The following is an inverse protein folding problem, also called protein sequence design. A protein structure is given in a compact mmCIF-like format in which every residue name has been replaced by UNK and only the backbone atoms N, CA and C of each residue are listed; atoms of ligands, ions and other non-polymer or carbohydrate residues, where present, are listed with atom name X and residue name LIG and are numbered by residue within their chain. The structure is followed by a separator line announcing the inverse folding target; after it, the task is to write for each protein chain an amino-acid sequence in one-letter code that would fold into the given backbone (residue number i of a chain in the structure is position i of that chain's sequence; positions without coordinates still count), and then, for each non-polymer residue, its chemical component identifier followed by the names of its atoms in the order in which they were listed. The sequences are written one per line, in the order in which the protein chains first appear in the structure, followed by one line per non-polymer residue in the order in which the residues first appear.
data_IF_666830093902
#
_entry.id   IF_666830093902
#
_cell.length_a   1.000
_cell.length_b   1.000
_cell.length_c   1.000
_cell.angle_alpha   90.00
_cell.angle_beta   90.00
_cell.angle_gamma   90.00
#
_symmetry.space_group_name_H-M   'P 1'
#
loop_
_entity.id
_entity.type
_entity.pdbx_description
1 polymer ?
#
# COMPACT_ATOMS: atom_id res chain seq x y z
N UNK A 1 17.30 -2.43 2.37
CA UNK A 1 15.89 -2.21 2.53
C UNK A 1 14.80 -2.82 2.70
N UNK A 2 14.58 -4.13 1.78
CA UNK A 2 14.29 -5.28 2.26
C UNK A 2 15.11 -7.01 2.00
N UNK A 3 14.67 -7.80 2.70
CA UNK A 3 15.96 -8.60 2.74
C UNK A 3 14.67 -9.61 1.27
N UNK A 4 15.29 -10.68 0.96
CA UNK A 4 13.99 -11.31 -0.21
C UNK A 4 13.27 -12.20 1.15
N UNK A 5 12.29 -12.10 0.65
CA UNK A 5 10.65 -12.31 1.43
C UNK A 5 10.52 -11.28 2.93
N UNK A 6 11.43 -10.19 2.93
CA UNK A 6 10.94 -8.94 3.61
C UNK A 6 9.46 -8.37 3.19
N UNK A 7 9.28 -7.56 4.34
CA UNK A 7 7.99 -6.95 3.99
C UNK A 7 8.14 -5.74 4.47
N UNK A 8 7.78 -4.48 3.38
CA UNK A 8 7.68 -3.06 3.18
C UNK A 8 6.45 -2.68 3.66
N UNK A 9 6.14 -1.67 4.33
CA UNK A 9 4.32 -1.32 4.55
C UNK A 9 4.35 0.30 4.37
N UNK A 10 3.76 0.42 3.16
CA UNK A 10 3.66 1.77 2.80
C UNK A 10 2.44 2.87 3.06
N UNK A 11 2.60 4.28 4.11
CA UNK A 11 1.41 4.91 4.69
C UNK A 11 1.49 5.86 4.29
N UNK A 12 0.10 6.99 4.52
CA UNK A 12 0.42 8.43 4.20
C UNK A 12 -0.93 8.46 5.38
N UNK A 13 -1.26 9.69 6.25
CA UNK A 13 -2.69 10.26 6.05
C UNK A 13 -3.09 11.27 5.16
N UNK A 14 -2.96 11.00 3.99
CA UNK A 14 -3.45 11.73 2.69
C UNK A 14 -4.16 11.36 1.46
N UNK A 15 -5.31 11.10 1.34
CA UNK A 15 -5.96 10.67 0.14
C UNK A 15 -5.82 10.87 -1.63
N UNK A 16 -4.85 11.74 -1.86
CA UNK A 16 -3.85 12.01 -2.89
C UNK A 16 -3.58 10.83 -3.80
N UNK A 17 -3.99 10.53 -5.00
CA UNK A 17 -3.59 9.59 -6.10
C UNK A 17 -1.71 9.73 -5.82
N UNK A 18 -1.29 10.84 -6.08
CA UNK A 18 0.01 11.36 -6.64
C UNK A 18 0.70 11.22 -5.26
N UNK A 19 -0.19 11.00 -4.55
CA UNK A 19 1.15 10.78 -3.15
C UNK A 19 1.30 9.37 -2.74
N UNK A 20 0.34 8.25 -3.28
CA UNK A 20 -0.16 6.95 -2.68
C UNK A 20 -0.21 6.45 -3.96
N UNK A 21 -0.97 5.85 -5.14
CA UNK A 21 -1.46 5.12 -5.98
C UNK A 21 -0.30 5.05 -7.08
N UNK A 22 0.36 6.45 -7.27
CA UNK A 22 1.34 6.78 -7.75
C UNK A 22 3.01 6.47 -7.91
N UNK A 23 2.52 6.34 -6.09
CA UNK A 23 3.96 6.44 -5.29
C UNK A 23 4.24 4.60 -5.57
N UNK A 24 3.39 4.20 -5.28
CA UNK A 24 3.42 2.21 -5.32
C UNK A 24 3.60 1.86 -6.71
N UNK A 25 2.87 2.64 -7.60
CA UNK A 25 3.50 2.49 -9.19
C UNK A 25 4.30 2.44 -9.65
N UNK A 26 4.82 3.52 -9.13
CA UNK A 26 6.43 4.04 -9.89
C UNK A 26 7.77 2.65 -9.11
N UNK A 27 7.41 2.59 -7.84
CA UNK A 27 8.26 1.81 -6.74
C UNK A 27 7.97 0.17 -7.71
N UNK A 28 6.38 -0.06 -7.53
CA UNK A 28 6.67 -1.37 -8.47
C UNK A 28 7.02 -1.95 -9.75
N UNK A 29 7.02 -0.45 -10.69
CA UNK A 29 7.20 -0.48 -12.04
C UNK A 29 9.00 -0.62 -11.80
N UNK A 30 9.44 -0.06 -11.03
CA UNK A 30 11.25 0.08 -11.12
C UNK A 30 11.96 -1.21 -10.24
N UNK A 31 10.97 -2.11 -10.00
CA UNK A 31 11.18 -3.18 -8.80
C UNK A 31 10.65 -4.26 -9.17
N UNK A 32 10.92 -5.01 -10.63
CA UNK A 32 10.31 -6.30 -10.93
C UNK A 32 10.87 -7.72 -9.81
N UNK A 33 11.63 -7.85 -8.69
CA UNK A 33 11.35 -8.40 -7.75
C UNK A 33 10.35 -8.33 -6.68
N UNK A 34 9.79 -6.81 -6.78
CA UNK A 34 8.33 -6.65 -5.87
C UNK A 34 7.32 -7.32 -6.19
N UNK A 35 6.38 -7.34 -5.07
CA UNK A 35 5.04 -7.05 -5.58
C UNK A 35 3.96 -7.06 -4.48
N UNK A 36 2.51 -6.17 -4.46
CA UNK A 36 1.82 -5.73 -3.08
C UNK A 36 1.27 -7.27 -2.58
N UNK A 37 0.65 -7.28 -1.50
CA UNK A 37 0.19 -8.14 -0.71
C UNK A 37 -1.24 -7.35 -0.54
N UNK A 38 -2.33 -7.96 0.04
CA UNK A 38 -3.56 -7.90 0.13
C UNK A 38 -3.37 -7.29 1.56
N UNK A 39 -4.12 -5.90 1.95
CA UNK A 39 -4.05 -5.56 3.48
C UNK A 39 -5.63 -5.52 3.63
N UNK A 40 -5.12 -6.34 4.79
CA UNK A 40 -6.57 -7.13 5.44
C UNK A 40 -6.56 -6.48 6.94
N UNK A 41 -8.01 -5.82 7.46
CA UNK A 41 -7.81 -5.15 8.84
C UNK A 41 -9.70 -6.00 9.33
N UNK A 42 -9.52 -5.50 10.53
CA UNK A 42 -10.68 -5.88 11.02
C UNK A 42 -11.54 -4.35 10.91
N UNK A 43 -11.71 -3.79 9.93
CA UNK A 43 -12.83 -2.37 9.29
C UNK A 43 -12.81 -2.31 8.30
N UNK A 44 -13.90 -1.26 7.15
CA UNK A 44 -14.42 -1.35 6.31
C UNK A 44 -12.68 -0.49 5.15
N UNK A 45 -12.40 -1.29 4.21
CA UNK A 45 -11.25 -0.44 3.73
C UNK A 45 -12.11 -1.22 1.84
N UNK A 46 -11.48 0.41 1.79
CA UNK A 46 -11.32 0.65 -0.02
C UNK A 46 -10.28 0.17 -1.06
N UNK A 47 -10.31 -0.91 -1.31
CA UNK A 47 -9.06 -1.11 -2.78
C UNK A 47 -8.63 0.37 -3.02
N UNK A 48 -7.41 0.88 -3.68
CA UNK A 48 -6.74 1.57 -4.74
C UNK A 48 -7.12 1.16 -5.71
N UNK A 49 -7.39 1.91 -6.85
CA UNK A 49 -7.17 1.47 -8.30
C UNK A 49 -5.82 1.87 -8.62
N UNK A 50 -4.94 0.88 -9.20
CA UNK A 50 -4.84 -0.21 -8.76
C UNK A 50 -4.12 -0.42 -7.75
N UNK A 51 -3.30 0.04 -7.01
CA UNK A 51 -2.41 -0.36 -5.89
C UNK A 51 -3.00 0.40 -4.31
N UNK A 52 -2.52 -0.46 -3.20
CA UNK A 52 -3.07 0.00 -1.87
C UNK A 52 -4.39 -0.35 -1.61
N UNK A 53 -4.80 0.43 -0.48
CA UNK A 53 -5.91 0.43 0.43
C UNK A 53 -6.05 1.68 1.06
N UNK A 54 -7.43 2.47 0.63
CA UNK A 54 -7.80 3.09 1.65
C UNK A 54 -8.66 2.91 3.07
N UNK A 55 -8.39 3.78 4.00
CA UNK A 55 -9.69 4.06 4.98
C UNK A 55 -10.15 5.02 4.52
N UNK A 56 -11.31 4.76 4.42
CA UNK A 56 -12.06 6.81 4.27
C UNK A 56 -12.42 7.06 5.39
N UNK A 57 -12.27 8.66 5.76
CA UNK A 57 -12.93 9.44 6.69
C UNK A 57 -14.78 9.15 6.82
N UNK A 58 -15.32 7.96 7.22
CA UNK A 58 -16.39 7.61 7.47
C UNK A 58 -17.23 8.03 8.50
N UNK A 59 -16.19 8.76 9.59
CA UNK A 59 -16.55 8.71 10.87
C UNK A 59 -15.48 9.83 11.33
N UNK A 60 -16.06 10.62 12.75
CA UNK A 60 -15.05 11.83 12.95
C UNK A 60 -14.24 11.72 14.00
N UNK A 61 -13.42 10.27 13.83
CA UNK A 61 -12.65 9.65 14.51
C UNK A 61 -11.63 9.02 13.09
N UNK A 62 -11.85 9.20 11.91
CA UNK A 62 -11.34 8.25 11.01
C UNK A 62 -10.94 9.68 10.75
N UNK A 63 -9.78 10.08 9.89
CA UNK A 63 -9.22 11.46 9.47
C UNK A 63 -8.64 10.99 8.14
N UNK A 64 -9.17 9.59 7.34
CA UNK A 64 -8.37 9.12 6.01
C UNK A 64 -7.46 8.87 6.52
N UNK A 65 -6.89 7.63 5.36
CA UNK A 65 -5.55 7.02 5.83
C UNK A 65 -5.34 6.12 4.56
N UNK A 66 -3.85 5.81 3.81
CA UNK A 66 -3.45 5.29 2.75
C UNK A 66 -2.86 3.80 3.06
N UNK A 67 -2.65 2.73 2.93
CA UNK A 67 -1.67 1.87 3.16
C UNK A 67 -1.54 0.87 1.94
N UNK A 68 -0.32 0.67 1.47
CA UNK A 68 0.23 -0.51 0.92
C UNK A 68 0.98 -1.63 1.36
N UNK A 69 0.76 -3.09 1.36
CA UNK A 69 2.29 -3.60 1.80
C UNK A 69 2.77 -4.41 0.41
N UNK A 70 4.26 -4.37 0.45
CA UNK A 70 5.04 -4.56 -0.56
C UNK A 70 5.75 -5.61 0.13
N UNK A 71 6.36 -6.93 -1.03
CA UNK A 71 6.83 -7.91 -0.49
C UNK A 71 7.87 -8.29 -1.48
N UNK A 72 8.98 -8.28 -1.14
CA UNK A 72 10.39 -8.37 -1.99
C UNK A 72 9.88 -10.13 -1.96
N UNK A 73 10.00 -10.86 -3.50
CA UNK A 73 10.08 -11.98 -3.87
C UNK A 73 11.33 -13.02 -3.40
N UNK A 74 10.87 -14.07 -2.08
CA UNK A 74 12.05 -14.97 -2.48
C UNK A 74 12.79 -15.31 -3.64
N UNK A 75 14.27 -15.21 -3.41
CA UNK A 75 14.60 -15.91 -4.37
C UNK A 75 14.81 -17.40 -4.55
N UNK A 76 14.61 -17.92 -6.05
CA UNK A 76 14.45 -19.50 -6.09
C UNK A 76 15.45 -20.09 -5.75
#
# INVERSE_FOLDING_TARGET
IAAPGGIIVYATCSLLRQENENVVADVLSERPDCFELPVTWGCELRRGRPWGTYLWPLTPWEDGFYCSIITKRTGA
#
